data_IF_319126449837
#
_entry.id   IF_319126449837
#
_cell.length_a   1.000
_cell.length_b   1.000
_cell.length_c   1.000
_cell.angle_alpha   90.00
_cell.angle_beta   90.00
_cell.angle_gamma   90.00
#
_symmetry.space_group_name_H-M   'P 1'
#
loop_
_entity.id
_entity.type
_entity.pdbx_description
1 polymer ?
#
# COMPACT_ATOMS: atom_id res chain seq x y z
N UNK A 1 -30.75 -4.10 6.23
CA UNK A 1 -29.78 -4.24 5.16
C UNK A 1 -28.41 -4.17 5.80
N UNK A 2 -27.53 -4.91 5.54
CA UNK A 2 -26.15 -5.20 5.96
C UNK A 2 -25.22 -4.05 5.60
N UNK A 3 -24.34 -3.24 6.76
CA UNK A 3 -23.35 -2.45 5.58
C UNK A 3 -23.00 -3.72 4.00
N UNK A 4 -22.83 -2.62 2.91
CA UNK A 4 -22.46 -2.94 1.85
C UNK A 4 -21.34 -3.76 2.10
N UNK A 5 -20.10 -2.78 2.88
CA UNK A 5 -19.08 -4.01 2.86
C UNK A 5 -18.17 -3.35 4.83
N UNK A 6 -17.75 -4.19 5.18
CA UNK A 6 -17.14 -4.07 6.20
C UNK A 6 -15.63 -4.54 6.66
N UNK A 7 -15.30 -5.30 5.91
CA UNK A 7 -13.47 -5.80 5.46
C UNK A 7 -13.27 -5.04 4.33
N UNK A 8 -12.61 -4.05 4.10
CA UNK A 8 -11.99 -3.56 2.98
C UNK A 8 -10.30 -3.37 2.97
N UNK A 9 -10.01 -4.32 1.73
CA UNK A 9 -8.30 -4.18 1.96
C UNK A 9 -8.14 -3.62 0.72
N UNK A 10 -7.24 -2.86 0.37
CA UNK A 10 -6.55 -1.79 -0.42
C UNK A 10 -5.50 -2.04 -0.55
N UNK A 11 -4.64 -2.70 -2.32
CA UNK A 11 -3.76 -2.65 -2.65
C UNK A 11 -2.91 -1.82 -3.09
N UNK A 12 -2.08 -0.95 -2.74
CA UNK A 12 -1.81 0.06 -3.71
C UNK A 12 0.14 0.12 -4.02
N UNK A 13 0.16 0.61 -5.24
CA UNK A 13 1.40 0.71 -6.19
C UNK A 13 1.76 1.98 -6.27
N UNK A 14 3.15 2.28 -6.98
CA UNK A 14 3.21 3.77 -7.44
C UNK A 14 2.58 4.30 -7.86
N UNK A 15 1.81 3.87 -8.90
CA UNK A 15 0.90 5.06 -9.60
C UNK A 15 -0.31 5.81 -8.58
N UNK A 16 -0.47 5.51 -7.01
CA UNK A 16 -1.18 6.36 -6.18
C UNK A 16 -0.17 7.34 -5.86
N UNK A 17 0.95 7.65 -5.79
CA UNK A 17 2.17 8.62 -5.77
C UNK A 17 2.50 9.19 -6.59
N UNK A 18 2.21 9.11 -7.76
CA UNK A 18 2.51 9.48 -8.73
C UNK A 18 2.31 11.30 -9.24
N UNK A 19 0.90 11.35 -8.45
CA UNK A 19 0.41 12.94 -8.38
C UNK A 19 1.20 12.99 -7.22
N UNK A 20 1.76 12.85 -6.40
CA UNK A 20 2.55 13.53 -5.14
C UNK A 20 4.17 13.87 -5.76
N UNK A 21 4.40 13.61 -7.19
CA UNK A 21 6.28 13.94 -7.42
C UNK A 21 6.85 12.51 -7.01
N UNK A 22 6.37 11.77 -7.02
CA UNK A 22 7.04 10.07 -6.87
C UNK A 22 7.27 9.63 -8.10
N UNK A 23 8.28 9.38 -8.98
CA UNK A 23 8.34 8.62 -9.83
C UNK A 23 7.52 7.00 -10.05
N UNK A 24 6.91 6.67 -10.97
CA UNK A 24 6.31 5.63 -10.82
C UNK A 24 7.24 4.19 -11.13
N UNK A 25 7.69 3.39 -10.65
CA UNK A 25 8.21 1.97 -11.24
C UNK A 25 7.72 1.45 -12.38
N UNK A 26 8.31 1.50 -13.93
CA UNK A 26 8.20 0.74 -14.59
C UNK A 26 9.20 -0.87 -15.28
N UNK A 27 8.03 -1.77 -14.66
CA UNK A 27 8.91 -2.67 -14.87
C UNK A 27 9.01 -3.05 -16.17
N UNK A 28 8.64 -2.91 -17.26
CA UNK A 28 8.51 -2.87 -18.52
C UNK A 28 9.67 -2.69 -19.36
N UNK A 29 10.34 -1.57 -18.76
CA UNK A 29 11.84 -0.82 -18.91
C UNK A 29 13.11 -1.82 -18.42
N UNK A 30 13.01 -2.63 -17.29
CA UNK A 30 13.37 -2.72 -16.23
C UNK A 30 14.28 -1.91 -15.49
N UNK A 31 14.14 -0.61 -15.63
CA UNK A 31 14.70 0.87 -15.11
C UNK A 31 13.36 1.15 -14.41
N UNK A 32 14.34 1.65 -12.79
CA UNK A 32 13.53 2.53 -11.75
C UNK A 32 14.82 3.78 -11.87
N UNK A 33 13.72 4.80 -12.03
CA UNK A 33 15.00 5.99 -12.09
C UNK A 33 16.26 6.41 -12.71
N UNK A 34 16.03 5.48 -14.40
CA UNK A 34 17.31 5.44 -14.92
C UNK A 34 18.31 4.67 -14.43
N UNK A 35 18.43 3.47 -13.60
CA UNK A 35 19.09 2.70 -12.88
C UNK A 35 18.30 1.27 -13.56
N UNK A 36 19.29 0.46 -13.95
CA UNK A 36 18.85 -1.04 -13.89
C UNK A 36 18.35 -1.58 -12.50
N UNK A 37 17.44 -2.42 -12.77
CA UNK A 37 17.30 -3.10 -11.39
C UNK A 37 17.98 -4.20 -10.80
N UNK A 38 18.15 -4.34 -11.78
CA UNK A 38 19.48 -5.54 -11.10
C UNK A 38 20.84 -4.79 -10.45
N UNK A 39 21.04 -3.59 -10.67
CA UNK A 39 21.73 -2.97 -10.18
C UNK A 39 21.27 -2.18 -8.50
N UNK A 40 20.38 -1.64 -8.77
CA UNK A 40 20.12 -1.20 -7.32
C UNK A 40 18.80 -1.41 -6.60
N UNK A 41 18.18 -2.72 -6.78
CA UNK A 41 17.21 -3.20 -6.20
C UNK A 41 17.45 -4.93 -6.10
N UNK A 42 18.39 -5.28 -6.12
CA UNK A 42 18.97 -6.92 -5.85
C UNK A 42 19.91 -7.21 -4.56
N UNK A 43 19.86 -8.23 -4.04
CA UNK A 43 20.77 -8.21 -3.19
C UNK A 43 22.54 -8.62 -3.84
N UNK A 44 22.47 -8.87 -5.03
CA UNK A 44 23.57 -9.24 -6.20
C UNK A 44 24.33 -7.50 -6.58
N UNK A 45 23.18 -6.57 -6.37
CA UNK A 45 23.43 -5.33 -7.07
C UNK A 45 24.18 -4.37 -5.70
N UNK A 46 23.44 -4.89 -4.37
CA UNK A 46 24.29 -4.25 -3.08
C UNK A 46 25.46 -4.82 -2.84
N UNK A 47 25.66 -6.26 -2.95
CA UNK A 47 27.12 -6.53 -3.18
C UNK A 47 28.50 -6.23 -3.83
N UNK A 48 27.75 -6.04 -5.15
CA UNK A 48 28.69 -5.66 -6.45
C UNK A 48 28.77 -4.24 -5.87
N UNK A 49 28.46 -3.45 -5.63
CA UNK A 49 28.44 -1.77 -5.56
C UNK A 49 27.59 -1.61 -4.50
N UNK A 50 27.71 -1.19 -3.07
CA UNK A 50 27.09 -0.92 -1.82
C UNK A 50 26.90 0.74 -2.10
N UNK A 51 27.56 1.24 -2.83
CA UNK A 51 27.84 2.71 -2.32
C UNK A 51 26.94 3.09 -3.54
N UNK A 52 26.67 3.00 -4.69
CA UNK A 52 26.07 3.24 -5.53
C UNK A 52 24.69 2.72 -4.96
N UNK A 53 24.60 1.78 -4.41
CA UNK A 53 23.07 1.01 -4.25
C UNK A 53 22.44 2.52 -2.98
N UNK A 54 23.54 2.74 -2.16
CA UNK A 54 22.96 3.65 -0.82
C UNK A 54 22.85 4.84 -1.24
N UNK A 55 23.57 4.89 -2.04
CA UNK A 55 23.45 6.82 -2.56
C UNK A 55 22.19 6.90 -3.68
N UNK A 56 21.72 5.38 -4.32
CA UNK A 56 20.44 5.59 -4.87
C UNK A 56 19.17 5.69 -3.79
N UNK A 57 19.13 4.89 -2.87
CA UNK A 57 18.03 4.77 -1.83
C UNK A 57 18.39 6.47 -0.56
N UNK A 58 19.37 6.81 -0.65
CA UNK A 58 19.46 7.97 0.27
C UNK A 58 18.80 9.10 -0.45
N UNK A 59 19.20 9.62 -2.35
CA UNK A 59 18.44 10.64 -3.06
C UNK A 59 17.36 10.46 -2.83
N UNK A 60 16.62 9.08 -2.98
CA UNK A 60 14.96 8.84 -2.98
C UNK A 60 14.17 9.66 -1.42
N UNK A 61 15.36 9.24 -0.34
CA UNK A 61 14.80 9.57 0.91
C UNK A 61 15.15 11.26 1.37
N UNK A 62 15.84 11.72 0.86
CA UNK A 62 16.14 13.28 0.80
C UNK A 62 15.20 13.57 0.13
N UNK A 63 14.52 13.39 -1.02
CA UNK A 63 13.49 13.62 -2.23
C UNK A 63 12.33 13.55 -1.42
N UNK A 64 12.32 12.91 -0.28
CA UNK A 64 10.81 11.84 0.41
C UNK A 64 10.33 12.76 1.00
N UNK A 65 11.37 13.56 2.05
CA UNK A 65 11.73 14.43 2.92
C UNK A 65 11.50 15.81 2.77
N UNK A 66 11.65 16.24 1.63
CA UNK A 66 11.37 17.38 0.76
C UNK A 66 9.96 17.69 1.19
N UNK A 67 9.56 19.06 0.82
CA UNK A 67 8.47 19.60 1.30
C UNK A 67 7.69 19.57 0.35
N UNK A 68 8.33 19.44 -1.16
CA UNK A 68 7.83 18.63 -2.50
C UNK A 68 6.64 18.05 -2.39
N UNK A 69 6.79 16.96 -1.84
CA UNK A 69 6.46 15.60 -1.73
C UNK A 69 5.05 15.44 -0.58
N UNK A 70 4.06 15.57 -1.10
CA UNK A 70 2.79 15.30 -0.01
C UNK A 70 1.95 14.58 -0.06
N UNK A 71 0.81 14.22 0.48
CA UNK A 71 0.36 13.48 0.08
C UNK A 71 -1.28 14.05 -0.57
N UNK A 72 -1.24 13.21 -1.64
CA UNK A 72 -2.14 13.69 -2.56
C UNK A 72 -3.66 13.50 -1.83
N UNK A 73 -4.82 13.88 -2.85
CA UNK A 73 -6.45 13.46 -2.36
C UNK A 73 -6.54 12.22 -2.37
N UNK A 74 -5.68 11.02 -3.21
CA UNK A 74 -6.11 9.55 -2.90
C UNK A 74 -5.78 9.34 -1.50
N UNK A 75 -4.47 9.74 -1.27
CA UNK A 75 -3.97 9.57 0.69
C UNK A 75 -4.38 9.77 1.65
N UNK A 76 -5.35 11.15 1.38
CA UNK A 76 -6.17 11.67 2.06
C UNK A 76 -7.70 10.79 2.68
N UNK A 77 -7.90 10.41 1.27
CA UNK A 77 -9.41 9.92 1.08
C UNK A 77 -9.55 8.34 1.82
N UNK A 78 -8.05 7.75 1.57
CA UNK A 78 -8.22 6.48 2.13
C UNK A 78 -7.73 6.43 3.64
N UNK A 79 -7.11 7.80 4.36
CA UNK A 79 -7.75 7.97 5.84
C UNK A 79 -8.73 8.22 6.62
N UNK A 80 -9.70 9.49 5.72
CA UNK A 80 -10.90 9.31 5.88
C UNK A 80 -11.71 7.79 6.02
N UNK A 81 -11.27 6.78 4.72
CA UNK A 81 -12.16 6.17 5.12
C UNK A 81 -12.05 5.18 6.26
N UNK A 82 -10.73 5.03 6.58
CA UNK A 82 -10.28 4.34 7.58
C UNK A 82 -10.96 4.82 8.75
N UNK A 83 -11.08 5.90 9.06
CA UNK A 83 -11.57 6.70 10.41
C UNK A 83 -12.97 6.74 10.25
N UNK A 84 -13.73 7.01 9.20
CA UNK A 84 -15.20 6.83 9.13
C UNK A 84 -16.15 5.60 9.18
N UNK A 85 -15.07 4.65 8.52
CA UNK A 85 -16.19 3.41 8.03
C UNK A 85 -16.37 2.65 9.63
N UNK A 86 -17.60 2.01 9.79
CA UNK A 86 -17.94 1.10 10.76
C UNK A 86 -17.46 -0.29 10.09
N UNK A 87 -16.35 -0.58 10.19
CA UNK A 87 -15.58 -1.83 9.68
C UNK A 87 -14.04 -1.52 10.21
N UNK A 88 -13.46 -2.35 9.16
CA UNK A 88 -11.80 -2.54 9.00
C UNK A 88 -11.13 -1.87 7.51
N UNK A 89 -10.08 -1.21 7.45
CA UNK A 89 -10.04 -0.89 6.04
C UNK A 89 -8.11 -1.29 6.52
N UNK A 90 -8.15 -2.40 5.87
CA UNK A 90 -6.43 -2.52 5.38
C UNK A 90 -5.68 -2.22 4.08
N UNK A 91 -4.55 -1.44 4.55
CA UNK A 91 -3.86 -0.54 3.13
C UNK A 91 -2.41 -1.69 2.89
N UNK A 92 -2.52 -2.57 1.93
CA UNK A 92 -1.38 -3.11 1.60
C UNK A 92 -0.56 -2.45 0.37
N UNK A 93 0.79 -1.60 0.87
CA UNK A 93 1.59 -0.71 0.43
C UNK A 93 2.69 -1.81 -0.65
N UNK A 94 2.80 -1.38 -1.86
CA UNK A 94 4.20 -1.79 -2.62
C UNK A 94 4.66 -1.09 -2.08
N UNK A 95 4.47 0.17 -2.05
CA UNK A 95 5.46 1.29 -2.30
C UNK A 95 6.07 1.78 -0.38
N UNK A 96 7.46 2.40 -1.24
CA UNK A 96 8.28 2.12 0.41
C UNK A 96 8.18 3.94 1.07
N UNK A 97 7.54 4.92 0.27
CA UNK A 97 6.80 6.00 0.59
C UNK A 97 5.93 5.95 2.32
N UNK A 98 5.76 7.05 2.89
CA UNK A 98 5.08 7.07 4.09
C UNK A 98 3.81 8.31 3.77
N UNK A 99 3.45 8.37 2.27
CA UNK A 99 2.51 9.16 1.88
C UNK A 99 1.13 8.49 2.35
N UNK A 100 0.61 7.17 3.03
CA UNK A 100 -0.51 6.78 3.49
C UNK A 100 -0.22 7.00 4.72
N UNK A 101 0.24 6.93 5.25
CA UNK A 101 0.78 7.50 7.01
C UNK A 101 0.33 8.95 7.45
N UNK A 102 1.00 9.63 6.23
CA UNK A 102 0.88 11.31 6.38
C UNK A 102 -0.59 11.52 5.92
N UNK A 103 -1.15 10.55 5.30
CA UNK A 103 -2.48 11.05 4.70
C UNK A 103 -3.59 10.62 5.50
N UNK A 104 -2.96 9.83 6.40
CA UNK A 104 -3.91 9.62 7.95
C UNK A 104 -4.46 8.16 7.80
N UNK A 105 -3.92 7.46 7.20
CA UNK A 105 -4.07 5.79 7.31
C UNK A 105 -3.45 5.09 8.56
N UNK A 106 -3.87 4.41 8.94
CA UNK A 106 -2.87 3.75 10.10
C UNK A 106 -2.47 2.35 10.03
N UNK A 107 -3.31 1.79 9.80
CA UNK A 107 -3.45 -0.26 9.54
C UNK A 107 -2.66 -0.08 7.90
N UNK A 108 -1.38 -0.58 8.45
CA UNK A 108 -0.74 -0.55 6.56
C UNK A 108 0.29 -1.52 6.74
N UNK A 109 0.34 -2.47 5.78
CA UNK A 109 1.16 -3.40 5.58
C UNK A 109 2.18 -2.95 4.67
N UNK A 110 3.26 -2.65 5.29
CA UNK A 110 4.53 -2.05 3.96
C UNK A 110 5.34 -3.52 3.52
N UNK A 111 4.57 -4.16 2.24
CA UNK A 111 4.55 -5.59 2.08
C UNK A 111 6.89 -5.38 1.38
N UNK A 112 6.78 -4.02 0.82
CA UNK A 112 7.90 -3.88 0.05
C UNK A 112 9.25 -3.45 1.11
N UNK A 113 8.70 -3.17 2.32
CA UNK A 113 9.62 -2.27 3.18
C UNK A 113 9.60 -0.56 3.44
N UNK A 114 10.40 -0.15 3.94
CA UNK A 114 10.12 1.86 4.29
C UNK A 114 11.17 2.44 3.63
N UNK A 115 11.55 3.41 3.03
CA UNK A 115 12.69 3.81 2.74
C UNK A 115 12.88 4.55 4.14
N UNK A 116 12.60 5.11 4.82
CA UNK A 116 12.55 6.04 6.17
C UNK A 116 13.11 5.38 7.32
N UNK A 117 13.28 3.72 6.99
CA UNK A 117 13.98 2.85 7.81
C UNK A 117 15.42 2.07 7.48
N UNK A 118 16.23 1.77 8.04
CA UNK A 118 17.33 0.40 7.96
C UNK A 118 17.48 -0.69 8.44
N UNK A 119 18.13 -1.51 8.02
CA UNK A 119 17.59 -2.80 8.33
C UNK A 119 19.35 -3.52 9.07
N UNK A 120 19.35 -4.23 9.58
CA UNK A 120 20.69 -4.86 10.29
C UNK A 120 20.01 -5.97 9.31
N UNK A 121 20.77 -6.96 8.65
CA UNK A 121 20.97 -8.01 7.48
C UNK A 121 21.00 -9.65 8.45
N UNK A 122 21.57 -9.29 9.32
CA UNK A 122 22.00 -10.70 10.42
C UNK A 122 21.19 -10.53 11.66
N UNK A 123 20.32 -9.36 12.32
CA UNK A 123 19.41 -9.68 13.17
C UNK A 123 17.68 -9.06 12.58
N UNK A 124 17.94 -8.44 11.97
CA UNK A 124 16.73 -8.05 11.04
C UNK A 124 15.92 -6.82 12.01
N UNK A 125 16.78 -6.85 12.74
CA UNK A 125 16.20 -5.32 13.49
C UNK A 125 16.29 -4.39 12.61
N UNK A 126 15.36 -3.32 12.73
CA UNK A 126 14.96 -1.88 11.93
C UNK A 126 14.76 -0.79 13.25
N UNK A 127 15.82 0.24 12.30
CA UNK A 127 15.65 1.61 12.94
C UNK A 127 15.31 2.87 12.20
N UNK A 128 14.57 3.57 12.95
CA UNK A 128 14.08 4.90 12.25
C UNK A 128 15.27 5.39 11.15
N UNK A 129 15.25 5.74 10.17
CA UNK A 129 16.40 6.42 9.46
C UNK A 129 16.06 7.22 8.54
N UNK A 130 16.51 8.97 8.43
CA UNK A 130 16.53 9.90 8.00
C UNK A 130 17.32 10.86 7.43
N UNK A 131 18.27 10.29 7.80
CA UNK A 131 19.75 10.42 7.63
C UNK A 131 20.00 9.49 5.94
N UNK A 132 20.85 10.42 5.38
CA UNK A 132 21.72 9.15 4.74
C UNK A 132 22.23 8.06 5.31
N UNK A 133 22.31 6.57 4.33
CA UNK A 133 23.28 5.75 4.83
C UNK A 133 24.32 5.05 4.14
N UNK A 134 25.65 5.11 4.65
CA UNK A 134 26.84 5.06 4.39
C UNK A 134 27.72 3.52 4.75
N UNK A 135 28.40 3.65 3.14
CA UNK A 135 29.07 2.24 3.24
C UNK A 135 29.69 2.46 4.80
N UNK A 136 30.04 1.37 5.75
CA UNK A 136 30.39 1.31 6.99
C UNK A 136 29.79 2.20 8.17
N UNK A 137 28.71 2.38 7.58
CA UNK A 137 27.44 2.89 8.92
C UNK A 137 27.25 0.91 9.49
N UNK A 138 27.69 0.54 10.51
CA UNK A 138 27.10 -0.55 11.37
C UNK A 138 26.19 -0.91 11.92
N UNK A 139 25.62 -1.82 12.32
CA UNK A 139 24.31 -2.01 13.45
C UNK A 139 25.26 -1.95 14.46
N UNK A 140 24.59 -1.91 16.03
CA UNK A 140 24.69 -1.98 17.20
C UNK A 140 24.10 -2.94 17.71
N UNK A 141 23.21 -3.90 17.29
CA UNK A 141 22.31 -4.77 17.97
C UNK A 141 23.17 -6.52 17.39
N UNK A 142 24.18 -6.66 17.05
CA UNK A 142 24.91 -7.42 16.76
C UNK A 142 26.24 -7.60 17.17
N UNK A 143 27.03 -8.79 18.19
CA UNK A 143 28.10 -8.90 18.61
C UNK A 143 29.15 -8.93 17.03
N UNK A 144 29.05 -9.53 16.27
CA UNK A 144 29.77 -9.08 14.76
C UNK A 144 28.83 -7.44 14.04
N UNK A 145 29.36 -6.65 14.09
CA UNK A 145 28.64 -5.52 13.60
C UNK A 145 28.37 -5.58 12.29
N UNK A 146 27.21 -5.54 11.68
CA UNK A 146 26.95 -5.84 9.90
C UNK A 146 26.50 -4.62 9.33
N UNK A 147 27.12 -4.50 8.59
CA UNK A 147 26.75 -3.17 7.36
C UNK A 147 25.08 -2.75 7.08
N UNK A 148 24.52 -1.85 7.81
CA UNK A 148 23.48 -0.93 7.61
C UNK A 148 22.93 -1.24 6.31
N UNK A 149 21.39 -1.79 5.69
CA UNK A 149 20.92 -1.47 4.53
C UNK A 149 19.85 -0.36 4.89
N UNK A 150 19.14 -0.11 4.23
CA UNK A 150 17.86 0.27 3.47
C UNK A 150 16.69 -0.91 3.83
N UNK A 151 15.52 -0.32 4.37
CA UNK A 151 14.77 -1.72 4.70
C UNK A 151 13.85 -1.64 3.86
N UNK A 152 13.85 -1.97 3.08
CA UNK A 152 13.71 -2.31 1.51
C UNK A 152 13.95 -4.01 0.62
N UNK A 153 12.24 -4.39 0.92
CA UNK A 153 12.71 -5.65 -0.12
C UNK A 153 12.98 -6.01 -1.55
N UNK A 154 14.06 -6.56 -1.98
CA UNK A 154 14.89 -6.53 -3.28
C UNK A 154 14.11 -7.46 -3.77
N UNK A 155 14.18 -7.55 -5.54
CA UNK A 155 13.71 -8.88 -5.77
C UNK A 155 14.45 -9.59 -5.44
N UNK A 156 14.07 -10.93 -5.45
CA UNK A 156 14.67 -12.24 -4.68
C UNK A 156 14.31 -12.31 -3.72
N UNK A 157 14.26 -11.30 -2.71
CA UNK A 157 13.96 -11.66 -1.50
C UNK A 157 12.05 -11.54 -1.24
N UNK A 158 12.18 -12.29 0.04
CA UNK A 158 10.22 -12.40 0.46
C UNK A 158 9.70 -10.97 0.33
N UNK A 159 8.69 -11.01 -0.24
CA UNK A 159 8.04 -9.96 0.81
C UNK A 159 7.80 -10.08 1.99
N UNK A 160 7.34 -9.17 3.08
CA UNK A 160 7.09 -8.78 4.34
C UNK A 160 5.93 -9.34 4.68
N UNK A 161 5.62 -9.37 5.74
CA UNK A 161 3.95 -9.99 6.29
C UNK A 161 2.95 -10.37 5.65
N UNK A 162 3.76 -11.19 4.39
CA UNK A 162 2.80 -12.01 3.81
C UNK A 162 1.57 -12.88 4.74
N UNK A 163 1.83 -13.50 5.47
CA UNK A 163 0.62 -14.46 6.34
C UNK A 163 -0.14 -13.31 7.20
N UNK A 164 -0.09 -11.86 7.26
CA UNK A 164 -1.14 -11.28 7.97
C UNK A 164 -1.78 -10.58 6.21
N UNK A 165 -0.99 -10.62 5.34
CA UNK A 165 -1.57 -10.11 3.84
C UNK A 165 -2.47 -11.02 3.53
N UNK A 166 -2.41 -12.30 3.44
CA UNK A 166 -2.98 -13.87 3.16
C UNK A 166 -4.38 -13.44 4.02
N UNK A 167 -4.02 -13.36 5.40
CA UNK A 167 -5.14 -12.97 6.30
C UNK A 167 -6.49 -11.97 6.12
N UNK A 168 -6.06 -11.02 5.83
CA UNK A 168 -6.43 -10.12 5.51
C UNK A 168 -7.43 -10.06 4.01
N UNK A 169 -6.97 -10.70 3.48
CA UNK A 169 -7.75 -11.46 1.70
C UNK A 169 -8.69 -12.09 1.93
N UNK A 170 -8.82 -12.93 2.62
CA UNK A 170 -9.62 -14.11 3.22
C UNK A 170 -10.69 -13.67 3.99
N UNK A 171 -10.85 -12.37 4.65
CA UNK A 171 -11.89 -11.49 5.65
C UNK A 171 -12.65 -10.34 4.45
N UNK A 172 -11.75 -10.56 3.38
CA UNK A 172 -12.53 -9.04 2.66
C UNK A 172 -13.38 -9.58 2.23
N UNK A 173 -14.16 -8.51 1.92
CA UNK A 173 -15.86 -8.25 1.40
C UNK A 173 -15.97 -7.21 0.12
N UNK A 174 -14.65 -6.25 -0.15
CA UNK A 174 -14.00 -5.37 -0.96
C UNK A 174 -12.33 -5.81 -1.13
N UNK A 175 -12.37 -5.63 -2.04
CA UNK A 175 -10.62 -5.46 -2.61
C UNK A 175 -10.44 -4.40 -4.02
N UNK A 176 -9.59 -3.69 -3.14
CA UNK A 176 -9.17 -2.37 -4.39
C UNK A 176 -8.08 -2.71 -4.37
N UNK A 177 -7.93 -2.73 -6.10
CA UNK A 177 -5.99 -2.39 -6.47
C UNK A 177 -5.91 -0.68 -7.08
N UNK A 178 -5.21 -0.33 -6.49
CA UNK A 178 -4.87 1.50 -6.47
C UNK A 178 -3.69 1.42 -7.13
N UNK A 179 -3.47 2.03 -8.91
CA UNK A 179 -2.50 2.28 -9.32
C UNK A 179 -0.95 1.28 -9.25
N UNK A 180 -1.21 0.15 -9.69
CA UNK A 180 -0.44 -1.23 -9.69
C UNK A 180 -0.34 -1.61 -11.32
N UNK A 181 1.02 -2.40 -11.74
CA UNK A 181 1.08 -2.82 -13.12
C UNK A 181 0.30 -3.64 -13.17
N UNK A 182 -0.03 -4.74 -12.07
CA UNK A 182 -0.89 -5.75 -12.21
C UNK A 182 0.53 -6.98 -12.79
N UNK A 183 1.72 -6.84 -12.59
CA UNK A 183 3.14 -8.10 -12.96
C UNK A 183 4.19 -7.91 -12.02
N UNK A 184 3.68 -7.19 -10.73
CA UNK A 184 5.22 -8.02 -9.57
C UNK A 184 4.23 -8.89 -8.99
N UNK A 185 4.83 -10.25 -8.80
CA UNK A 185 4.45 -11.25 -7.54
C UNK A 185 4.95 -11.25 -6.19
N UNK A 186 4.28 -11.50 -5.13
CA UNK A 186 2.64 -12.23 -5.39
C UNK A 186 1.80 -11.12 -5.71
N UNK A 187 2.03 -9.71 -5.46
CA UNK A 187 1.02 -8.74 -5.27
C UNK A 187 0.12 -8.40 -6.42
N UNK A 188 0.34 -9.05 -7.87
CA UNK A 188 -0.29 -9.29 -8.74
C UNK A 188 -1.44 -10.88 -8.59
N UNK A 189 -1.38 -11.62 -8.04
CA UNK A 189 -2.26 -12.47 -7.22
C UNK A 189 -3.30 -11.95 -6.32
N UNK A 190 -3.00 -10.87 -5.46
CA UNK A 190 -4.02 -10.76 -4.57
C UNK A 190 -5.36 -10.52 -4.78
N UNK A 191 -5.53 -10.27 -6.35
CA UNK A 191 -7.00 -9.50 -6.79
C UNK A 191 -7.90 -11.16 -6.92
N UNK A 192 -6.95 -12.37 -7.61
CA UNK A 192 -7.46 -13.96 -7.09
C UNK A 192 -7.82 -14.54 -6.15
N UNK A 193 -6.98 -14.19 -5.51
CA UNK A 193 -7.02 -14.40 -3.55
C UNK A 193 -8.27 -14.17 -2.60
N UNK A 194 -8.30 -12.81 -3.01
CA UNK A 194 -9.66 -11.54 -2.35
C UNK A 194 -10.92 -12.35 -3.64
N UNK A 195 -10.79 -12.65 -4.42
CA UNK A 195 -12.15 -13.27 -5.55
C UNK A 195 -12.71 -14.36 -4.93
N UNK A 196 -11.74 -15.23 -4.85
CA UNK A 196 -11.86 -16.45 -4.26
C UNK A 196 -12.60 -16.55 -3.23
N UNK A 197 -12.05 -16.03 -2.21
CA UNK A 197 -12.89 -15.96 -1.26
C UNK A 197 -14.28 -14.84 -0.82
N UNK A 198 -14.73 -14.22 -1.72
CA UNK A 198 -16.36 -13.58 -2.24
C UNK A 198 -15.88 -12.36 -1.95
N UNK A 199 -14.96 -11.05 -2.14
CA UNK A 199 -14.88 -10.04 -2.49
C UNK A 199 -15.44 -9.45 -3.35
N UNK A 200 -15.66 -8.57 -3.47
CA UNK A 200 -15.87 -7.55 -4.49
C UNK A 200 -14.41 -7.04 -5.28
N UNK A 201 -14.05 -6.89 -6.60
CA UNK A 201 -12.82 -6.65 -6.40
C UNK A 201 -13.44 -5.53 -7.24
N UNK A 202 -12.45 -4.20 -7.47
CA UNK A 202 -12.28 -2.80 -7.96
C UNK A 202 -10.96 -2.50 -8.45
N UNK A 203 -10.86 -2.46 -9.78
CA UNK A 203 -9.33 -1.42 -10.00
C UNK A 203 -9.97 -0.11 -9.96
N UNK A 204 -8.64 0.49 -9.22
CA UNK A 204 -8.57 1.71 -9.95
C UNK A 204 -7.36 2.12 -10.36
N UNK A 205 -7.38 2.66 -11.68
CA UNK A 205 -5.42 2.82 -12.61
C UNK A 205 -5.95 3.75 -13.42
N UNK A 206 -4.40 4.50 -13.96
CA UNK A 206 -4.38 5.31 -15.39
C UNK A 206 -4.91 4.34 -16.44
N UNK A 207 -4.56 3.15 -16.21
CA UNK A 207 -4.65 2.02 -17.83
C UNK A 207 -4.76 0.74 -16.93
N UNK A 208 -5.79 0.27 -18.27
CA UNK A 208 -5.60 -1.55 -17.99
C UNK A 208 -4.24 -2.05 -16.94
N UNK A 209 -4.43 -2.95 -15.99
CA UNK A 209 -3.37 -3.30 -15.78
C UNK A 209 -3.25 -5.30 -16.49
N UNK A 210 -2.18 -5.52 -15.92
CA UNK A 210 -2.20 -7.12 -16.90
C UNK A 210 -2.60 -8.13 -16.44
N UNK A 211 -3.46 -7.65 -15.11
CA UNK A 211 -4.72 -8.61 -14.54
C UNK A 211 -6.25 -8.03 -14.38
N UNK A 212 -6.23 -6.65 -15.24
CA UNK A 212 -7.31 -6.20 -15.40
C UNK A 212 -8.78 -7.11 -15.60
N UNK A 213 -8.84 -8.29 -16.18
CA UNK A 213 -9.63 -9.35 -16.67
C UNK A 213 -10.16 -10.25 -15.06
N UNK A 214 -9.20 -10.26 -14.17
CA UNK A 214 -9.69 -10.36 -12.46
C UNK A 214 -10.97 -9.53 -11.81
N UNK A 215 -10.57 -8.41 -12.35
CA UNK A 215 -11.91 -7.42 -11.78
C UNK A 215 -12.65 -7.22 -11.85
N UNK A 216 -14.35 -7.44 -11.24
CA UNK A 216 -15.67 -7.56 -11.16
C UNK A 216 -15.72 -5.92 -12.29
N UNK A 217 -14.91 -4.84 -10.99
CA UNK A 217 -15.50 -3.34 -11.70
C UNK A 217 -13.89 -2.73 -12.05
N UNK A 218 -13.84 -1.61 -12.74
CA UNK A 218 -12.93 -1.05 -13.56
C UNK A 218 -13.11 0.38 -13.46
N UNK A 219 -11.88 1.32 -12.78
CA UNK A 219 -12.25 2.84 -13.20
C UNK A 219 -11.00 3.34 -13.67
N UNK A 220 -11.41 3.84 -14.81
CA UNK A 220 -9.82 4.16 -15.24
C UNK A 220 -9.75 5.67 -15.18
N UNK A 221 -8.43 6.07 -14.45
CA UNK A 221 -8.36 8.00 -14.50
C UNK A 221 -7.03 8.08 -13.34
N UNK A 222 -7.36 9.39 -12.95
CA UNK A 222 -6.36 9.77 -11.84
C UNK A 222 -6.47 9.67 -10.23
N UNK A 223 -5.92 8.65 -10.08
CA UNK A 223 -5.72 8.29 -8.63
C UNK A 223 -6.41 9.54 -7.54
N UNK A 224 -6.19 10.89 -7.32
CA UNK A 224 -6.68 11.55 -7.06
C UNK A 224 -8.09 11.99 -6.93
N UNK A 225 -8.61 11.47 -7.97
CA UNK A 225 -10.29 11.71 -8.20
C UNK A 225 -11.05 10.74 -7.95
N UNK A 226 -10.49 9.49 -8.36
CA UNK A 226 -11.45 8.46 -8.21
C UNK A 226 -11.24 7.19 -7.43
N UNK A 227 -10.22 7.63 -6.24
CA UNK A 227 -10.26 6.93 -5.04
C UNK A 227 -11.15 7.82 -4.12
N UNK A 228 -11.15 9.16 -4.12
CA UNK A 228 -11.97 10.08 -2.96
C UNK A 228 -13.70 9.45 -3.89
N UNK A 229 -13.91 9.48 -5.18
CA UNK A 229 -15.20 9.24 -4.91
C UNK A 229 -15.47 7.82 -4.99
N UNK A 230 -14.68 6.90 -5.09
CA UNK A 230 -14.67 5.70 -4.51
C UNK A 230 -15.46 5.50 -2.51
N UNK A 231 -14.28 6.06 -2.08
CA UNK A 231 -14.60 6.66 -0.48
C UNK A 231 -15.80 7.26 -0.26
N UNK A 232 -16.35 7.94 -1.51
CA UNK A 232 -17.72 8.90 -0.50
C UNK A 232 -18.85 8.24 -1.10
N UNK A 233 -18.74 7.39 -2.48
CA UNK A 233 -19.80 6.11 -2.13
C UNK A 233 -20.26 5.02 -1.33
N UNK A 234 -19.16 5.04 -0.89
CA UNK A 234 -19.13 3.77 -0.17
C UNK A 234 -19.47 4.31 1.54
N UNK A 235 -19.00 5.34 1.76
CA UNK A 235 -19.50 6.24 2.94
C UNK A 235 -21.02 6.76 3.24
N UNK A 236 -21.25 6.61 2.09
CA UNK A 236 -22.66 7.20 1.36
C UNK A 236 -24.09 6.16 1.60
N UNK A 237 -23.18 4.54 1.47
CA UNK A 237 -23.81 3.63 1.37
C UNK A 237 -24.18 3.08 3.00
N UNK A 238 -22.77 3.05 3.63
CA UNK A 238 -23.02 3.08 5.08
C UNK A 238 -24.04 3.89 5.80
N UNK A 239 -23.77 5.06 5.46
CA UNK A 239 -25.03 5.81 6.04
C UNK A 239 -26.31 5.44 5.73
N UNK A 240 -26.50 5.65 4.47
CA UNK A 240 -28.05 4.67 3.83
C UNK A 240 -28.54 3.50 4.68
N UNK A 241 -27.56 2.58 5.20
CA UNK A 241 -27.67 1.34 5.57
C UNK A 241 -28.78 1.71 7.19
N UNK A 242 -27.61 2.79 7.34
CA UNK A 242 -27.90 2.84 9.28
C UNK A 242 -29.00 3.80 9.28
N UNK A 243 -29.39 4.47 8.16
CA UNK A 243 -30.53 5.19 8.49
C UNK A 243 -31.81 4.55 8.65
N UNK A 244 -32.01 3.43 7.43
CA UNK A 244 -32.75 2.47 7.14
C UNK A 244 -33.14 1.80 8.41
N UNK A 245 -31.70 0.68 8.76
CA UNK A 245 -31.76 0.12 10.10
C UNK A 245 -33.06 0.95 11.00
N UNK A 246 -32.11 2.44 11.58
CA UNK A 246 -32.83 2.99 12.63
C UNK A 246 -34.58 3.00 12.47
N UNK A 247 -34.78 3.02 11.23
CA UNK A 247 -36.59 3.55 11.15
C UNK A 247 -37.19 2.12 11.32
N UNK A 248 -36.74 0.95 10.83
CA UNK A 248 -37.54 0.02 10.97
C UNK A 248 -37.22 -0.69 12.87
N UNK A 249 -36.48 -0.23 13.17
CA UNK A 249 -36.32 -0.30 15.16
C UNK A 249 -37.39 0.41 15.48
N UNK A 250 -37.69 1.98 15.03
CA UNK A 250 -38.48 2.38 15.68
C UNK A 250 -39.67 2.10 15.25
N UNK A 251 -40.49 2.00 14.10
CA UNK A 251 -41.57 0.59 13.73
C UNK A 251 -42.00 -0.34 14.10
N UNK A 252 -41.32 -0.90 14.61
CA UNK A 252 -41.44 -2.68 15.37
C UNK A 252 -41.68 -2.34 17.10
N UNK A 253 -41.53 -0.77 17.16
CA UNK A 253 -41.97 -0.57 18.63
C UNK A 253 -43.16 -0.39 18.91
N UNK A 254 -43.69 0.22 17.81
CA UNK A 254 -45.39 0.62 18.02
C UNK A 254 -46.72 -0.27 18.14
N UNK A 255 -45.95 -1.23 17.61
CA UNK A 255 -46.95 -2.77 17.60
C UNK A 255 -46.90 -3.71 19.05
N UNK A 256 -46.32 -3.37 19.90
CA UNK A 256 -46.08 -3.98 21.34
C UNK A 256 -47.06 -3.72 22.38
N UNK A 257 -48.11 -2.35 22.29
CA UNK A 257 -49.04 -1.94 23.63
C UNK A 257 -50.44 -1.83 22.53
N UNK A 258 -50.92 -2.97 21.91
CA UNK A 258 -52.55 -3.15 21.69
C UNK A 258 -53.08 -4.16 22.38
#
# INVERSE_FOLDING_TARGET
MSLPYRNIVILTGAGISAESGIQTFRAQDGLWENHRIEDVATPEGFQRDPDMVLEFYNQRRRKLLSDAIQPNPAHLALGKLEKELQGSVTVITQNIDNLHERGGSQNIIHMHGELLKARCPESNQTVEQKDDIRNGDLCHCCQMPAQMRPHIVWFGEMPLRMGDIYAALEQADLFVSIGTSGVVYPAAGFVHDARIHGAHTIEINLEPSAVESEFAEKRYGKASIEVPRLVEEILAAQKRAMHSSAANSSAGKQYKHA
#
